data_IF_044374351675
#
_entry.id   IF_044374351675
#
_cell.length_a   1.000
_cell.length_b   1.000
_cell.length_c   1.000
_cell.angle_alpha   90.00
_cell.angle_beta   90.00
_cell.angle_gamma   90.00
#
_symmetry.space_group_name_H-M   'P 1'
#
loop_
_entity.id
_entity.type
_entity.pdbx_description
1 polymer ?
#
# COMPACT_ATOMS: atom_id res chain seq x y z
N UNK A 1 22.30 -10.94 17.17
CA UNK A 1 20.98 -10.24 16.85
C UNK A 1 20.81 -9.09 17.55
N UNK A 2 20.84 -7.71 17.54
CA UNK A 2 20.65 -7.12 18.72
C UNK A 2 18.92 -6.52 18.10
N UNK A 3 18.11 -6.69 18.88
CA UNK A 3 16.82 -6.26 19.08
C UNK A 3 17.21 -4.98 19.69
N UNK A 4 17.33 -3.41 18.92
CA UNK A 4 16.88 -2.58 19.45
C UNK A 4 15.56 -2.16 19.97
N UNK A 5 14.98 -2.06 21.23
CA UNK A 5 13.99 -1.78 21.87
C UNK A 5 13.77 0.05 21.64
N UNK A 6 12.46 0.27 20.43
CA UNK A 6 12.46 1.67 19.94
C UNK A 6 11.37 2.13 20.91
N UNK A 7 10.28 1.53 22.21
CA UNK A 7 9.96 1.77 22.82
C UNK A 7 9.84 3.73 23.21
N UNK A 8 9.45 4.38 23.32
CA UNK A 8 9.11 5.62 23.93
C UNK A 8 7.99 5.94 24.27
N UNK A 9 7.52 6.62 25.44
CA UNK A 9 6.24 7.22 25.66
C UNK A 9 6.40 8.32 24.35
N UNK A 10 6.70 8.97 24.20
CA UNK A 10 6.43 9.75 22.50
C UNK A 10 5.62 8.69 21.47
N UNK A 11 4.65 9.00 20.76
CA UNK A 11 4.26 8.26 19.17
C UNK A 11 5.39 7.69 18.51
N UNK A 12 5.16 6.19 18.88
CA UNK A 12 6.60 5.71 17.86
C UNK A 12 6.53 5.84 16.54
N UNK A 13 7.78 6.16 16.45
CA UNK A 13 7.82 6.24 14.34
C UNK A 13 8.71 4.95 13.75
N UNK A 14 8.54 4.30 12.68
CA UNK A 14 9.41 3.41 12.09
C UNK A 14 11.21 3.90 11.94
N UNK A 15 11.73 2.89 12.23
CA UNK A 15 13.37 3.22 12.44
C UNK A 15 13.83 3.70 10.65
N UNK A 16 14.79 3.40 10.24
CA UNK A 16 15.63 2.38 9.15
C UNK A 16 16.28 1.16 8.96
N UNK A 17 14.97 0.12 8.58
CA UNK A 17 15.01 -0.76 8.49
C UNK A 17 16.27 -1.09 6.90
N UNK A 18 17.49 -2.00 7.09
CA UNK A 18 18.26 -2.06 6.04
C UNK A 18 17.76 -3.16 5.19
N UNK A 19 17.28 -4.19 5.67
CA UNK A 19 16.29 -4.84 5.23
C UNK A 19 15.26 -4.94 4.27
N UNK A 20 14.76 -4.07 4.61
CA UNK A 20 13.52 -3.33 4.26
C UNK A 20 14.08 -2.39 2.50
N UNK A 21 15.09 -1.74 2.83
CA UNK A 21 15.27 -0.26 1.98
C UNK A 21 16.49 -0.89 1.45
N UNK A 22 17.70 -2.03 1.72
CA UNK A 22 18.49 -2.42 0.80
C UNK A 22 18.30 -3.57 0.30
N UNK A 23 17.64 -4.39 0.79
CA UNK A 23 17.21 -5.77 -0.23
C UNK A 23 16.94 -6.15 -1.24
N UNK A 24 17.40 -5.96 -1.93
CA UNK A 24 16.36 -5.53 -3.84
C UNK A 24 15.59 -6.93 -3.61
N UNK A 25 15.56 -7.96 -3.03
CA UNK A 25 14.56 -9.01 -2.86
C UNK A 25 13.17 -8.23 -2.55
N UNK A 26 12.91 -7.48 -1.40
CA UNK A 26 12.02 -6.80 -1.01
C UNK A 26 11.28 -5.66 -2.30
N UNK A 27 11.93 -4.95 -2.90
CA UNK A 27 11.62 -4.18 -4.28
C UNK A 27 10.89 -5.35 -5.22
N UNK A 28 12.11 -6.56 -5.73
CA UNK A 28 11.42 -7.49 -6.61
C UNK A 28 9.98 -8.07 -6.13
N UNK A 29 9.58 -8.58 -4.79
CA UNK A 29 8.82 -8.76 -4.77
C UNK A 29 7.12 -8.26 -4.68
N UNK A 30 7.63 -7.14 -4.23
CA UNK A 30 6.45 -5.52 -4.43
C UNK A 30 6.31 -5.98 -5.90
N UNK A 31 6.83 -5.35 -7.07
CA UNK A 31 7.09 -5.70 -8.50
C UNK A 31 6.10 -6.86 -8.78
N UNK A 32 6.72 -8.58 -7.97
CA UNK A 32 5.85 -9.38 -8.64
C UNK A 32 4.48 -9.73 -8.36
N UNK A 33 4.27 -8.45 -7.22
CA UNK A 33 2.36 -8.42 -6.70
C UNK A 33 1.86 -7.62 -7.59
N UNK A 34 2.38 -6.83 -7.56
CA UNK A 34 1.93 -5.54 -8.35
C UNK A 34 0.63 -5.62 -9.31
N UNK A 35 0.98 -6.27 -10.52
CA UNK A 35 -0.41 -6.68 -11.18
C UNK A 35 -1.60 -7.51 -10.63
N UNK A 36 -1.49 -8.18 -9.38
CA UNK A 36 -2.42 -8.52 -8.82
C UNK A 36 -3.35 -7.45 -8.02
N UNK A 37 -2.95 -6.61 -7.46
CA UNK A 37 -3.49 -5.58 -6.97
C UNK A 37 -3.74 -4.14 -7.60
N UNK A 38 -3.17 -3.99 -9.28
CA UNK A 38 -3.54 -3.07 -9.85
C UNK A 38 -4.44 -2.69 -10.06
N UNK A 39 -5.63 -1.98 -10.41
CA UNK A 39 -6.77 -1.76 -10.85
C UNK A 39 -7.18 -1.94 -12.49
N UNK A 40 -7.63 -2.98 -13.11
CA UNK A 40 -7.54 -2.93 -14.64
C UNK A 40 -8.18 -1.56 -15.23
N UNK A 41 -7.89 -1.20 -16.05
CA UNK A 41 -8.88 -0.10 -16.52
C UNK A 41 -10.41 -0.31 -17.03
N UNK A 42 -10.47 -1.38 -16.91
CA UNK A 42 -12.13 -1.97 -17.31
C UNK A 42 -12.72 -1.99 -16.03
N UNK A 43 -12.42 -2.01 -14.83
CA UNK A 43 -12.75 -1.97 -13.85
C UNK A 43 -14.28 -1.86 -13.55
N UNK A 44 -14.55 -0.43 -13.96
CA UNK A 44 -15.80 0.28 -13.82
C UNK A 44 -16.75 -0.51 -15.00
N UNK A 45 -16.00 -1.05 -16.45
CA UNK A 45 -17.23 -1.71 -17.16
C UNK A 45 -17.77 -2.83 -16.80
N UNK A 46 -16.51 -4.06 -16.50
CA UNK A 46 -16.50 -5.17 -16.38
C UNK A 46 -16.64 -5.58 -14.96
N UNK A 47 -16.39 -5.24 -14.06
CA UNK A 47 -16.63 -6.25 -12.57
C UNK A 47 -17.72 -4.78 -11.51
N UNK A 48 -16.88 -3.71 -11.34
CA UNK A 48 -17.96 -2.75 -10.98
C UNK A 48 -19.40 -1.64 -11.89
N UNK A 49 -19.99 -2.34 -12.24
CA UNK A 49 -20.97 -1.76 -13.41
C UNK A 49 -21.43 -0.77 -12.83
N UNK A 50 -22.09 -1.34 -11.55
CA UNK A 50 -23.39 -0.05 -11.17
C UNK A 50 -22.37 1.51 -10.30
N UNK A 51 -21.29 1.28 -10.40
CA UNK A 51 -20.55 2.31 -9.67
C UNK A 51 -19.97 3.15 -10.92
N UNK A 52 -19.91 4.47 -10.97
CA UNK A 52 -19.76 5.53 -11.89
C UNK A 52 -18.23 6.34 -11.25
N UNK A 53 -17.33 6.24 -11.95
CA UNK A 53 -15.70 6.81 -11.45
C UNK A 53 -16.13 7.96 -10.66
N UNK A 54 -17.09 8.68 -10.59
CA UNK A 54 -17.19 10.22 -9.44
C UNK A 54 -17.68 8.97 -8.70
N UNK A 55 -18.36 8.29 -8.36
CA UNK A 55 -19.08 7.89 -7.23
C UNK A 55 -18.18 7.60 -5.92
N UNK A 56 -17.13 6.70 -7.16
CA UNK A 56 -15.57 6.23 -5.98
C UNK A 56 -14.85 7.70 -5.54
N UNK A 57 -14.85 8.33 -6.29
CA UNK A 57 -14.11 10.11 -5.59
C UNK A 57 -15.08 10.46 -4.68
N UNK A 58 -15.80 10.56 -4.32
CA UNK A 58 -16.85 11.25 -3.26
C UNK A 58 -16.56 10.35 -1.63
N UNK A 59 -16.15 8.87 -2.35
CA UNK A 59 -16.11 8.16 -0.47
C UNK A 59 -14.84 8.24 -0.82
N UNK A 60 -13.67 8.42 -1.62
CA UNK A 60 -12.17 8.53 -1.54
C UNK A 60 -12.41 9.80 -0.78
N UNK A 61 -12.74 11.39 -1.29
CA UNK A 61 -12.51 12.19 -0.55
C UNK A 61 -13.18 12.57 1.19
N UNK A 62 -14.31 11.30 1.21
CA UNK A 62 -14.60 11.26 2.49
C UNK A 62 -14.08 10.74 3.03
N UNK A 63 -13.15 9.50 3.25
CA UNK A 63 -12.22 8.55 3.71
C UNK A 63 -10.91 9.04 4.31
N UNK A 64 -10.67 10.43 3.28
CA UNK A 64 -9.46 10.79 3.58
C UNK A 64 -9.33 11.99 4.72
#
# INVERSE_FOLDING_TARGET
>A
MDLFCCESESVTKSCEDSVLLKDSRVFENLLQIEDRYVLSSCYFKCLQTDLKPYMRTIVAEWMQ
#
